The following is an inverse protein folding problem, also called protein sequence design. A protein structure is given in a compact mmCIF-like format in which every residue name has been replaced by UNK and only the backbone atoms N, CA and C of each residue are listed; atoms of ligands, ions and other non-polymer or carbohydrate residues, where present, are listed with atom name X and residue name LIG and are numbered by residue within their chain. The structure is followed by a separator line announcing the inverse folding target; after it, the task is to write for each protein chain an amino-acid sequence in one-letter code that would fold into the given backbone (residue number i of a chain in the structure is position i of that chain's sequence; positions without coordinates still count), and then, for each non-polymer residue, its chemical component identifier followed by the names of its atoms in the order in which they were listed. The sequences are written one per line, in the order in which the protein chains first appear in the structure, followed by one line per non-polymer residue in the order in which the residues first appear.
data_IF_985922220484
#
_entry.id   IF_985922220484
#
_cell.length_a   1.000
_cell.length_b   1.000
_cell.length_c   1.000
_cell.angle_alpha   90.00
_cell.angle_beta   90.00
_cell.angle_gamma   90.00
#
_symmetry.space_group_name_H-M   'P 1'
#
loop_
_entity.id
_entity.type
_entity.pdbx_description
1 polymer ?
#
# COMPACT_ATOMS: atom_id res chain seq x y z
N UNK A 1 41.58 -30.09 -40.49
CA UNK A 1 40.56 -30.93 -40.12
C UNK A 1 40.26 -29.99 -38.56
N UNK A 2 40.84 -29.53 -37.59
CA UNK A 2 40.51 -28.95 -36.35
C UNK A 2 39.89 -27.75 -36.33
N UNK A 3 40.66 -26.76 -37.20
CA UNK A 3 40.00 -25.74 -37.95
C UNK A 3 38.45 -25.19 -38.24
N UNK A 4 38.25 -26.68 -38.79
CA UNK A 4 36.47 -26.68 -39.65
C UNK A 4 35.88 -27.17 -38.54
N UNK A 5 36.27 -28.01 -37.67
CA UNK A 5 35.31 -28.50 -36.62
C UNK A 5 34.73 -27.25 -35.78
N UNK A 6 35.99 -26.15 -35.22
CA UNK A 6 35.67 -25.37 -34.37
C UNK A 6 34.91 -23.75 -35.64
N UNK A 7 34.69 -23.73 -36.27
CA UNK A 7 33.89 -23.12 -37.37
C UNK A 7 32.80 -23.23 -37.28
N UNK A 8 32.51 -24.99 -37.45
CA UNK A 8 31.09 -25.25 -37.43
C UNK A 8 30.38 -25.51 -35.97
N UNK A 9 31.12 -25.43 -35.38
CA UNK A 9 30.45 -24.90 -33.83
C UNK A 9 30.60 -23.94 -33.30
N UNK A 10 30.96 -22.41 -33.95
CA UNK A 10 30.84 -21.41 -34.08
C UNK A 10 29.82 -21.04 -35.10
N UNK A 11 29.43 -21.04 -36.30
CA UNK A 11 28.16 -21.53 -36.67
C UNK A 11 26.94 -21.55 -35.86
N UNK A 12 26.92 -22.72 -35.35
CA UNK A 12 25.88 -23.10 -34.69
C UNK A 12 25.14 -22.77 -33.28
N UNK A 13 26.28 -21.72 -32.74
CA UNK A 13 25.70 -20.80 -31.57
C UNK A 13 25.42 -19.72 -32.20
N UNK A 14 25.67 -19.05 -33.22
CA UNK A 14 25.22 -17.53 -33.92
C UNK A 14 23.74 -17.66 -34.53
N UNK A 15 22.97 -19.14 -34.48
CA UNK A 15 21.21 -19.18 -34.44
C UNK A 15 20.89 -18.49 -33.36
N UNK A 16 20.71 -17.51 -33.11
CA UNK A 16 19.97 -16.47 -31.91
C UNK A 16 18.39 -16.76 -32.15
N UNK A 17 18.11 -17.61 -31.36
CA UNK A 17 16.41 -17.89 -31.62
C UNK A 17 15.90 -16.20 -31.06
N UNK A 18 15.12 -15.56 -31.31
CA UNK A 18 14.30 -14.14 -31.13
C UNK A 18 13.62 -14.92 -29.77
N UNK A 19 13.74 -14.70 -28.30
CA UNK A 19 13.24 -15.02 -27.74
C UNK A 19 11.88 -13.99 -27.54
N UNK A 20 11.64 -13.02 -28.49
CA UNK A 20 10.62 -12.23 -28.28
C UNK A 20 9.27 -12.17 -29.54
N UNK A 21 9.82 -13.41 -30.75
CA UNK A 21 8.97 -13.64 -31.46
C UNK A 21 7.70 -14.20 -31.47
N UNK A 22 7.13 -14.09 -30.07
CA UNK A 22 5.86 -14.60 -29.94
C UNK A 22 5.03 -13.67 -29.03
N UNK A 23 5.57 -12.51 -28.74
CA UNK A 23 5.02 -10.95 -28.47
C UNK A 23 4.65 -10.07 -29.07
N UNK A 24 3.17 -9.77 -29.11
CA UNK A 24 2.68 -8.92 -30.17
C UNK A 24 3.45 -7.52 -29.96
N UNK A 25 3.93 -7.26 -31.26
CA UNK A 25 4.16 -5.59 -31.14
C UNK A 25 3.19 -4.98 -31.32
N UNK A 26 3.88 -3.25 -30.55
CA UNK A 26 2.59 -1.96 -30.61
C UNK A 26 2.21 -2.06 -31.59
N UNK A 27 2.85 -2.13 -32.92
CA UNK A 27 3.12 -1.67 -33.92
C UNK A 27 2.16 -2.64 -34.77
N UNK A 28 1.58 -3.60 -34.03
CA UNK A 28 0.57 -4.96 -35.05
C UNK A 28 -0.68 -4.90 -34.38
N UNK A 29 -0.52 -3.33 -33.48
CA UNK A 29 -2.86 -2.97 -33.05
C UNK A 29 -2.62 -2.21 -33.61
N UNK A 30 -3.80 -2.34 -34.77
CA UNK A 30 -4.52 -1.22 -35.48
C UNK A 30 -5.40 -0.67 -33.99
N UNK A 31 -4.46 0.95 -33.90
CA UNK A 31 -5.45 1.92 -33.07
C UNK A 31 -6.34 2.54 -34.33
N UNK A 32 -7.22 2.56 -33.30
CA UNK A 32 -8.59 3.06 -34.54
C UNK A 32 -8.07 4.71 -34.47
N UNK A 33 -8.53 5.59 -35.44
CA UNK A 33 -8.21 7.04 -35.39
C UNK A 33 -9.54 7.40 -34.72
N UNK A 34 -10.48 6.90 -34.43
CA UNK A 34 -11.94 7.64 -34.03
C UNK A 34 -11.69 7.32 -32.30
N UNK A 35 -10.35 6.86 -31.81
CA UNK A 35 -10.90 6.84 -29.94
C UNK A 35 -10.35 8.32 -30.21
N UNK A 36 -11.30 8.97 -29.27
CA UNK A 36 -11.02 10.50 -28.88
C UNK A 36 -9.87 9.62 -27.75
N UNK A 37 -8.63 10.01 -27.30
CA UNK A 37 -8.35 10.40 -26.35
C UNK A 37 -8.88 10.93 -24.90
N UNK A 38 -9.33 10.96 -24.63
CA UNK A 38 -9.95 11.74 -23.28
C UNK A 38 -9.30 11.49 -22.13
N UNK A 39 -7.92 12.25 -22.04
CA UNK A 39 -7.56 12.43 -20.85
C UNK A 39 -5.73 13.20 -21.67
N UNK A 40 -5.58 14.12 -22.09
CA UNK A 40 -5.03 15.19 -22.23
C UNK A 40 -4.97 16.18 -20.81
N UNK A 41 -4.34 16.54 -19.74
CA UNK A 41 -4.53 17.39 -19.07
C UNK A 41 -4.33 19.02 -19.25
N UNK A 42 -5.19 19.56 -19.01
CA UNK A 42 -5.14 20.84 -20.00
C UNK A 42 -3.96 22.00 -19.83
N UNK A 43 -4.10 22.69 -20.42
CA UNK A 43 -2.77 23.93 -20.47
C UNK A 43 -2.64 24.39 -18.80
N UNK A 44 -3.36 25.07 -18.31
CA UNK A 44 -3.56 24.94 -16.99
C UNK A 44 -2.91 23.72 -15.72
N UNK A 45 -3.74 22.59 -16.42
CA UNK A 45 -3.37 21.88 -15.50
C UNK A 45 -1.51 21.19 -15.31
N UNK A 46 -1.09 21.63 -16.40
CA UNK A 46 0.03 20.83 -16.81
C UNK A 46 0.92 22.50 -16.43
N UNK A 47 0.29 23.68 -16.11
CA UNK A 47 1.33 24.71 -15.36
C UNK A 47 0.98 24.90 -14.24
N UNK A 48 -0.08 23.93 -13.26
CA UNK A 48 -0.38 24.46 -11.96
C UNK A 48 0.91 22.55 -11.52
N UNK A 49 0.72 21.65 -12.06
CA UNK A 49 1.31 20.71 -11.53
C UNK A 49 2.94 20.46 -12.55
N UNK A 50 3.51 21.31 -12.71
CA UNK A 50 5.03 21.26 -13.31
C UNK A 50 5.18 19.76 -13.89
N UNK A 51 5.23 19.69 -15.15
CA UNK A 51 5.87 18.87 -16.20
C UNK A 51 6.90 19.02 -16.82
N UNK A 52 7.70 18.11 -16.66
CA UNK A 52 9.02 18.29 -16.92
C UNK A 52 9.40 19.18 -18.44
N UNK A 53 9.63 20.70 -18.08
CA UNK A 53 10.61 21.46 -18.97
C UNK A 53 9.12 22.35 -18.91
N UNK A 54 8.61 22.93 -17.92
CA UNK A 54 7.50 24.01 -17.36
C UNK A 54 7.99 25.10 -16.46
N UNK A 55 7.72 26.47 -16.43
CA UNK A 55 8.67 27.40 -15.45
C UNK A 55 7.80 26.97 -14.27
N UNK A 56 6.61 26.10 -14.16
CA UNK A 56 6.54 25.97 -12.75
C UNK A 56 7.23 24.65 -12.45
N UNK A 57 8.48 23.82 -13.29
CA UNK A 57 9.34 23.24 -12.64
C UNK A 57 10.99 23.52 -12.31
N UNK A 58 11.04 24.96 -12.52
CA UNK A 58 12.37 25.89 -12.75
C UNK A 58 12.52 26.50 -11.23
N UNK A 59 12.44 25.81 -9.96
CA UNK A 59 12.88 25.81 -8.50
C UNK A 59 13.80 26.88 -8.79
N UNK A 60 13.84 27.75 -8.28
CA UNK A 60 14.87 28.36 -7.73
C UNK A 60 15.73 28.02 -6.74
N UNK A 61 16.75 27.68 -7.15
CA UNK A 61 17.91 26.74 -6.20
C UNK A 61 18.66 27.82 -5.43
N UNK A 62 18.53 28.30 -3.87
CA UNK A 62 19.26 28.95 -2.58
C UNK A 62 20.58 28.84 -3.17
N UNK A 63 21.39 29.66 -3.62
CA UNK A 63 22.75 30.09 -3.78
C UNK A 63 23.68 29.31 -2.37
N UNK A 64 23.59 29.16 -1.79
CA UNK A 64 24.30 28.60 -0.47
C UNK A 64 24.01 27.36 0.20
N UNK A 65 24.70 26.44 -1.54
CA UNK A 65 25.51 25.20 -0.90
C UNK A 65 26.78 25.26 -2.20
N UNK A 66 27.12 26.20 -2.38
CA UNK A 66 29.12 26.14 -3.06
C UNK A 66 30.12 26.18 -1.71
N UNK A 67 29.99 25.03 -0.90
CA UNK A 67 31.05 24.77 -0.32
C UNK A 67 31.93 23.45 -0.15
N UNK A 68 32.81 22.75 -1.05
CA UNK A 68 33.48 21.47 -0.84
C UNK A 68 34.01 21.25 0.30
N UNK A 69 33.28 20.14 0.33
CA UNK A 69 34.22 19.22 2.10
C UNK A 69 35.56 18.70 1.01
N UNK A 70 36.47 19.55 1.39
CA UNK A 70 37.84 18.98 1.59
C UNK A 70 38.14 17.66 2.36
N UNK A 71 37.62 16.42 1.59
CA UNK A 71 38.41 14.71 2.02
C UNK A 71 39.37 14.69 2.30
N UNK A 72 39.96 14.31 3.04
CA UNK A 72 41.45 13.99 3.28
C UNK A 72 41.45 12.62 2.79
N UNK A 73 42.83 12.29 2.03
CA UNK A 73 42.96 11.25 1.03
C UNK A 73 43.16 10.37 2.37
N UNK A 74 43.18 9.25 2.52
CA UNK A 74 43.59 8.15 2.72
C UNK A 74 43.97 7.06 2.06
N UNK A 75 45.33 6.73 1.46
CA UNK A 75 45.67 6.16 0.33
C UNK A 75 45.55 4.88 0.43
N UNK A 76 44.77 3.96 -0.63
CA UNK A 76 44.32 2.32 -0.30
C UNK A 76 44.79 1.81 -1.93
N UNK A 77 44.86 0.88 -1.92
CA UNK A 77 45.35 0.23 -3.33
C UNK A 77 44.76 -0.20 -4.75
N UNK A 78 43.65 0.79 -4.51
CA UNK A 78 42.88 -0.24 -5.59
C UNK A 78 41.98 1.64 -6.38
N UNK A 79 42.77 2.25 -6.03
CA UNK A 79 42.14 3.84 -6.76
C UNK A 79 42.48 3.98 -8.48
N UNK A 80 42.96 2.97 -8.90
CA UNK A 80 43.64 2.58 -10.51
C UNK A 80 42.24 2.09 -11.16
N UNK A 81 41.32 1.43 -10.25
CA UNK A 81 40.41 1.31 -11.39
C UNK A 81 39.32 1.38 -11.45
N UNK A 82 38.55 2.44 -10.37
CA UNK A 82 37.69 3.67 -10.67
C UNK A 82 37.52 4.71 -11.75
N UNK A 83 39.09 5.23 -12.05
CA UNK A 83 38.99 6.23 -12.84
C UNK A 83 39.41 5.90 -14.38
N UNK A 84 39.28 4.54 -14.74
CA UNK A 84 38.83 3.84 -16.21
C UNK A 84 37.46 3.57 -16.83
N UNK A 85 36.96 3.76 -15.48
CA UNK A 85 34.95 3.58 -16.44
C UNK A 85 33.98 4.50 -16.21
N UNK A 86 35.00 5.98 -15.43
CA UNK A 86 34.37 7.39 -15.49
C UNK A 86 34.26 7.58 -17.25
N UNK A 87 34.98 7.71 -18.14
CA UNK A 87 35.25 8.34 -19.53
C UNK A 87 35.03 7.15 -20.15
N UNK A 88 33.57 7.16 -20.31
CA UNK A 88 33.07 6.61 -21.94
C UNK A 88 31.94 7.85 -22.00
N UNK A 89 31.90 8.62 -23.04
CA UNK A 89 30.91 9.50 -23.50
C UNK A 89 29.06 9.48 -23.93
N UNK A 90 28.42 8.76 -23.02
CA UNK A 90 27.23 8.35 -24.03
C UNK A 90 25.91 8.96 -23.56
N UNK A 91 26.35 10.75 -22.71
CA UNK A 91 24.99 11.34 -22.68
C UNK A 91 25.47 12.62 -23.93
N UNK A 92 26.50 12.90 -24.70
CA UNK A 92 26.33 13.79 -25.68
C UNK A 92 25.45 13.19 -26.65
N UNK A 93 25.18 12.03 -27.34
CA UNK A 93 25.34 11.40 -28.40
C UNK A 93 23.76 11.89 -28.48
N UNK A 94 22.88 11.60 -27.13
CA UNK A 94 21.30 11.77 -27.35
C UNK A 94 20.86 13.45 -27.14
N UNK A 95 21.26 14.26 -27.14
CA UNK A 95 21.33 15.70 -27.04
C UNK A 95 21.36 15.94 -28.23
N UNK A 96 21.46 15.80 -29.76
CA UNK A 96 21.98 15.96 -30.91
C UNK A 96 20.47 15.58 -31.65
N UNK A 97 19.55 14.60 -31.36
CA UNK A 97 18.25 14.48 -31.88
C UNK A 97 16.81 15.08 -31.84
N UNK A 98 17.35 15.45 -30.61
CA UNK A 98 16.08 16.20 -30.47
C UNK A 98 15.63 17.59 -30.94
N UNK A 99 16.84 18.00 -31.11
CA UNK A 99 17.03 19.81 -31.88
C UNK A 99 16.68 19.40 -33.53
N UNK A 100 16.06 18.53 -33.84
CA UNK A 100 15.47 18.51 -35.35
C UNK A 100 13.97 18.83 -35.68
N UNK A 101 13.10 18.83 -34.90
CA UNK A 101 10.99 19.23 -34.84
C UNK A 101 10.68 19.82 -34.62
N UNK A 102 10.87 21.29 -33.66
CA UNK A 102 10.59 22.31 -33.98
C UNK A 102 10.50 23.47 -34.62
N UNK A 103 9.86 23.29 -35.46
CA UNK A 103 9.38 24.79 -36.26
C UNK A 103 7.86 24.13 -36.70
N UNK A 104 6.74 25.21 -36.48
CA UNK A 104 6.50 26.50 -36.80
C UNK A 104 5.40 26.73 -35.80
N UNK A 105 4.98 28.18 -35.63
CA UNK A 105 3.90 28.80 -34.92
C UNK A 105 2.78 28.95 -35.24
N UNK A 106 1.41 28.48 -34.93
CA UNK A 106 0.06 28.67 -35.21
C UNK A 106 -0.58 29.84 -34.11
N UNK A 107 -0.80 31.16 -34.36
CA UNK A 107 -1.65 31.85 -33.27
C UNK A 107 -3.13 31.55 -33.11
N UNK A 108 -3.81 31.34 -32.71
CA UNK A 108 -5.32 32.02 -32.13
C UNK A 108 -5.78 33.00 -31.16
N UNK A 109 -6.28 33.26 -31.32
CA UNK A 109 -7.20 34.40 -30.70
C UNK A 109 -8.27 34.12 -29.59
N UNK A 110 -8.06 35.70 -28.58
CA UNK A 110 -8.49 35.29 -27.71
C UNK A 110 -10.15 35.50 -27.48
N UNK A 111 -10.99 34.77 -26.94
CA UNK A 111 -12.60 35.79 -25.99
C UNK A 111 -12.60 35.02 -24.93
N UNK A 112 -13.37 36.23 -23.93
CA UNK A 112 -13.57 35.59 -22.52
C UNK A 112 -15.16 35.49 -22.51
N UNK A 113 -15.50 34.64 -21.42
CA UNK A 113 -16.93 34.41 -21.28
C UNK A 113 -17.17 34.20 -19.81
N UNK A 114 -16.73 35.20 -18.84
CA UNK A 114 -18.01 35.65 -17.46
C UNK A 114 -18.71 34.78 -17.06
N UNK A 115 -18.27 34.52 -15.61
CA UNK A 115 -18.92 34.44 -14.32
C UNK A 115 -20.56 33.29 -13.99
N UNK A 116 -19.99 32.65 -12.63
CA UNK A 116 -21.65 32.50 -11.98
C UNK A 116 -21.46 31.67 -11.62
N UNK A 117 -21.73 30.52 -10.52
CA UNK A 117 -22.35 31.47 -8.74
C UNK A 117 -22.39 30.21 -7.99
N UNK A 118 -21.63 31.17 -6.85
CA UNK A 118 -21.89 30.29 -4.96
C UNK A 118 -22.96 29.22 -4.90
N UNK A 119 -22.68 28.43 -4.38
CA UNK A 119 -23.86 27.55 -3.63
C UNK A 119 -23.41 27.73 -2.07
N UNK A 120 -24.52 27.67 -1.25
CA UNK A 120 -24.70 28.37 -0.39
C UNK A 120 -24.71 26.92 0.66
N UNK A 121 -23.60 26.52 1.74
CA UNK A 121 -23.74 25.92 2.50
C UNK A 121 -24.38 26.07 3.66
N UNK A 122 -26.05 25.70 4.09
CA UNK A 122 -27.03 25.76 5.18
C UNK A 122 -26.34 24.31 6.14
N UNK A 123 -26.29 25.16 7.08
CA UNK A 123 -26.10 23.90 8.47
C UNK A 123 -27.04 23.83 9.32
N UNK A 124 -26.79 22.99 10.25
CA UNK A 124 -27.24 22.68 11.60
C UNK A 124 -28.82 21.81 11.52
N UNK A 125 -28.93 20.79 13.14
CA UNK A 125 -27.93 21.03 14.16
C UNK A 125 -28.64 19.04 14.85
N UNK A 126 -27.74 19.07 15.70
CA UNK A 126 -27.50 18.13 16.86
C UNK A 126 -28.56 17.03 16.99
N UNK A 127 -27.90 15.76 17.43
CA UNK A 127 -28.38 15.10 18.66
C UNK A 127 -29.61 15.37 19.70
N UNK A 128 -30.47 14.10 20.32
CA UNK A 128 -30.30 14.08 21.64
C UNK A 128 -29.93 12.89 22.14
N UNK A 129 -29.38 12.27 22.92
CA UNK A 129 -29.40 12.00 24.44
C UNK A 129 -30.20 10.62 24.89
N UNK A 130 -29.20 9.64 25.05
CA UNK A 130 -29.58 8.45 25.81
C UNK A 130 -30.12 8.33 27.51
N UNK A 131 -30.85 7.85 27.76
CA UNK A 131 -31.24 7.43 28.92
C UNK A 131 -30.71 5.97 29.30
N UNK A 132 -30.11 5.60 30.53
CA UNK A 132 -29.11 4.56 31.38
C UNK A 132 -29.28 3.45 31.35
N UNK A 133 -28.65 2.40 31.19
CA UNK A 133 -28.42 0.90 31.43
C UNK A 133 -28.86 0.37 32.99
N UNK A 134 -29.59 -0.05 33.56
CA UNK A 134 -29.93 -0.91 34.75
C UNK A 134 -28.40 -2.26 34.61
N UNK A 135 -27.79 -1.38 36.02
CA UNK A 135 -26.30 -2.56 36.46
C UNK A 135 -27.48 -3.88 37.31
N UNK A 136 -27.43 -5.10 37.14
CA UNK A 136 -27.61 -6.35 37.80
C UNK A 136 -26.60 -6.55 38.63
N UNK A 137 -26.56 -6.23 40.14
CA UNK A 137 -25.96 -6.98 41.63
C UNK A 137 -25.37 -7.98 40.91
N UNK A 138 -23.82 -8.31 41.26
CA UNK A 138 -22.95 -9.45 41.39
C UNK A 138 -23.43 -9.82 42.78
N UNK A 139 -23.63 -11.20 42.76
CA UNK A 139 -24.03 -12.23 44.38
C UNK A 139 -22.50 -13.11 44.19
N UNK A 140 -21.80 -13.02 45.01
CA UNK A 140 -20.32 -13.41 45.08
C UNK A 140 -19.82 -14.78 45.91
N UNK A 141 -20.28 -15.73 45.05
CA UNK A 141 -20.21 -17.44 45.55
C UNK A 141 -18.61 -17.72 45.74
N UNK A 142 -17.79 -18.28 46.36
CA UNK A 142 -16.95 -18.74 46.92
C UNK A 142 -16.68 -19.76 46.82
N UNK A 143 -16.35 -20.48 45.49
CA UNK A 143 -16.09 -21.85 44.62
C UNK A 143 -14.95 -22.15 44.57
N UNK A 144 -14.16 -23.28 45.65
CA UNK A 144 -12.93 -23.19 45.82
C UNK A 144 -12.43 -24.67 44.49
N UNK A 145 -13.51 -24.91 43.75
CA UNK A 145 -12.76 -25.74 42.73
C UNK A 145 -13.60 -25.43 41.16
N UNK A 146 -13.14 -24.73 40.36
CA UNK A 146 -13.80 -24.36 38.90
C UNK A 146 -12.90 -23.49 38.07
N UNK A 147 -11.99 -24.36 37.10
CA UNK A 147 -11.65 -23.60 35.93
C UNK A 147 -12.67 -22.71 35.31
N UNK A 148 -12.21 -21.32 35.47
CA UNK A 148 -13.15 -20.72 35.21
C UNK A 148 -12.97 -20.84 33.27
N UNK A 149 -13.74 -20.88 33.09
CA UNK A 149 -13.54 -21.05 31.28
C UNK A 149 -13.65 -19.61 30.93
N UNK A 150 -12.40 -19.30 29.71
CA UNK A 150 -12.17 -17.85 29.80
C UNK A 150 -13.09 -16.96 29.31
N UNK A 151 -14.66 -17.67 29.56
CA UNK A 151 -15.79 -17.18 28.13
C UNK A 151 -16.39 -15.71 28.82
N UNK A 152 -15.59 -15.32 30.42
CA UNK A 152 -16.60 -14.26 30.83
C UNK A 152 -15.59 -13.05 30.67
N UNK A 153 -14.34 -12.67 30.37
CA UNK A 153 -13.62 -11.69 30.44
C UNK A 153 -13.98 -10.85 29.64
N UNK A 154 -14.49 -9.68 29.80
CA UNK A 154 -15.30 -8.26 28.43
C UNK A 154 -13.91 -8.32 27.55
N UNK A 155 -14.98 -8.64 26.30
CA UNK A 155 -13.58 -8.09 24.97
C UNK A 155 -12.83 -6.52 25.33
N UNK A 156 -11.73 -6.57 24.83
CA UNK A 156 -11.24 -4.76 24.97
C UNK A 156 -10.70 -4.52 24.00
N UNK A 157 -10.46 -5.47 22.94
CA UNK A 157 -10.19 -5.13 21.70
C UNK A 157 -10.75 -3.98 20.65
N UNK A 158 -10.49 -3.48 19.51
CA UNK A 158 -10.98 -2.87 18.41
C UNK A 158 -12.27 -3.19 17.84
N UNK A 159 -12.45 -4.71 18.29
CA UNK A 159 -13.56 -5.84 17.71
C UNK A 159 -14.27 -5.57 18.83
N UNK A 160 -14.31 -5.01 19.76
CA UNK A 160 -14.81 -5.47 21.16
C UNK A 160 -16.52 -5.78 20.88
N UNK A 161 -17.42 -4.40 19.79
CA UNK A 161 -18.43 -4.91 20.03
C UNK A 161 -18.94 -5.90 18.60
N UNK A 162 -20.18 -6.03 19.23
CA UNK A 162 -20.95 -6.70 18.38
C UNK A 162 -22.16 -6.36 16.91
N UNK A 163 -21.85 -6.77 16.13
CA UNK A 163 -23.08 -6.10 15.44
C UNK A 163 -23.93 -7.07 14.63
N UNK A 164 -25.23 -6.90 13.97
CA UNK A 164 -26.24 -7.73 13.15
C UNK A 164 -24.98 -7.90 11.65
N UNK A 165 -25.37 -9.29 10.76
CA UNK A 165 -25.06 -8.90 9.88
C UNK A 165 -25.72 -8.14 8.79
N UNK A 166 -24.77 -7.27 8.11
CA UNK A 166 -25.12 -6.33 7.23
C UNK A 166 -25.25 -4.97 7.67
N UNK A 167 -24.52 -4.65 8.87
CA UNK A 167 -24.88 -3.63 9.29
C UNK A 167 -23.60 -2.77 8.49
N UNK A 168 -23.82 -1.36 8.05
CA UNK A 168 -22.67 -0.66 7.63
C UNK A 168 -22.20 -0.15 8.65
N UNK A 169 -20.80 -0.20 9.11
CA UNK A 169 -19.94 0.40 9.79
C UNK A 169 -19.38 1.95 9.25
N UNK A 170 -19.13 3.02 10.57
CA UNK A 170 -17.67 3.90 9.89
C UNK A 170 -16.46 3.43 9.78
N UNK A 171 -16.29 4.47 8.31
CA UNK A 171 -14.37 4.24 7.99
C UNK A 171 -13.70 3.91 9.22
N UNK A 172 -12.67 2.49 9.61
CA UNK A 172 -12.07 2.41 10.15
C UNK A 172 -12.57 1.77 11.70
N UNK A 173 -13.81 1.61 11.83
CA UNK A 173 -14.23 0.67 12.88
C UNK A 173 -14.33 -1.09 12.21
N UNK A 174 -14.32 -1.74 13.41
CA UNK A 174 -14.35 -3.12 13.04
C UNK A 174 -14.71 -3.53 14.41
N UNK A 175 -16.23 -4.53 13.79
CA UNK A 175 -17.01 -4.90 15.09
C UNK A 175 -17.05 -6.44 14.71
N UNK A 176 -17.35 -7.24 15.39
CA UNK A 176 -17.72 -8.85 15.76
C UNK A 176 -18.99 -9.24 14.79
N UNK A 177 -18.84 -10.02 13.94
CA UNK A 177 -20.47 -10.30 13.66
C UNK A 177 -20.56 -11.65 13.36
N UNK A 178 -20.69 -12.74 14.60
CA UNK A 178 -21.27 -13.89 14.75
C UNK A 178 -22.18 -14.16 14.28
N UNK A 179 -23.28 -13.86 13.60
CA UNK A 179 -24.27 -14.14 12.72
C UNK A 179 -23.30 -14.35 11.44
N UNK A 180 -22.73 -13.77 10.70
CA UNK A 180 -22.32 -14.19 9.22
C UNK A 180 -21.08 -15.53 9.39
N UNK A 181 -21.39 -16.31 10.51
CA UNK A 181 -20.06 -17.80 10.73
C UNK A 181 -21.34 -18.62 9.59
N UNK A 182 -20.46 -19.09 9.08
CA UNK A 182 -20.97 -20.41 7.93
C UNK A 182 -21.36 -19.80 6.82
N UNK A 183 -21.57 -18.35 6.96
CA UNK A 183 -22.68 -17.85 5.31
C UNK A 183 -21.59 -17.20 4.25
N UNK A 184 -21.89 -17.29 3.29
CA UNK A 184 -20.88 -16.94 2.45
C UNK A 184 -20.59 -15.61 2.98
N UNK A 185 -19.51 -14.91 2.46
CA UNK A 185 -18.54 -13.70 2.71
C UNK A 185 -18.35 -13.03 1.56
N UNK A 186 -18.62 -13.63 0.26
CA UNK A 186 -18.47 -13.11 -0.92
C UNK A 186 -17.35 -13.71 -1.27
N UNK A 187 -15.90 -12.99 -1.85
CA UNK A 187 -14.83 -13.68 -2.23
C UNK A 187 -13.93 -13.23 -1.51
N UNK A 188 -13.02 -14.61 -1.54
CA UNK A 188 -11.89 -14.74 -0.83
C UNK A 188 -10.96 -13.82 -1.56
N UNK A 189 -9.94 -12.97 -1.12
CA UNK A 189 -9.21 -12.33 -1.67
C UNK A 189 -7.51 -12.72 -0.93
N UNK A 190 -7.40 -12.95 -0.04
CA UNK A 190 -6.37 -13.45 0.91
C UNK A 190 -6.19 -14.33 2.13
N UNK A 191 -5.10 -14.96 2.21
CA UNK A 191 -4.94 -15.23 3.63
C UNK A 191 -3.83 -16.07 4.28
N UNK A 192 -3.60 -16.36 5.48
CA UNK A 192 -2.54 -17.00 6.44
C UNK A 192 -2.52 -18.73 6.27
N UNK A 193 -3.12 -19.32 4.74
CA UNK A 193 -2.90 -20.52 4.49
C UNK A 193 -4.31 -21.27 5.25
N UNK A 194 -4.59 -22.56 5.26
CA UNK A 194 -5.36 -23.49 5.63
C UNK A 194 -6.02 -22.80 7.31
N UNK A 195 -5.47 -22.65 8.00
CA UNK A 195 -6.04 -22.41 9.18
C UNK A 195 -5.84 -21.32 9.87
N UNK A 196 -5.09 -19.99 9.14
CA UNK A 196 -4.72 -19.30 9.61
C UNK A 196 -5.97 -17.69 9.52
N UNK A 197 -5.63 -16.76 9.40
CA UNK A 197 -6.69 -15.36 8.65
C UNK A 197 -6.76 -15.59 7.74
N UNK A 198 -8.22 -14.83 6.82
CA UNK A 198 -8.88 -15.13 5.90
C UNK A 198 -9.34 -13.61 5.64
N UNK A 199 -9.30 -12.68 4.04
CA UNK A 199 -9.75 -11.98 4.18
C UNK A 199 -11.09 -11.97 2.82
N UNK A 200 -11.76 -11.67 2.91
CA UNK A 200 -12.90 -11.78 2.27
C UNK A 200 -13.57 -9.98 1.67
N UNK A 201 -14.41 -10.31 0.42
CA UNK A 201 -15.06 -8.99 -0.35
C UNK A 201 -16.55 -9.48 -0.30
N UNK A 202 -17.48 -8.82 0.48
CA UNK A 202 -18.36 -9.02 -0.01
C UNK A 202 -19.19 -8.96 -1.58
N UNK A 203 -18.49 -7.53 -2.09
CA UNK A 203 -18.73 -7.52 -3.63
C UNK A 203 -17.78 -7.21 -4.42
N UNK A 204 -16.84 -7.77 -4.90
CA UNK A 204 -15.45 -7.16 -5.52
C UNK A 204 -15.80 -6.54 -6.81
N UNK A 205 -17.01 -6.88 -7.22
CA UNK A 205 -17.80 -5.75 -8.64
C UNK A 205 -17.85 -4.58 -8.33
N UNK A 206 -17.87 -4.10 -7.93
CA UNK A 206 -18.42 -2.78 -6.93
C UNK A 206 -17.06 -2.05 -6.58
N UNK A 207 -16.99 -0.97 -7.18
CA UNK A 207 -15.76 0.10 -7.23
C UNK A 207 -16.41 1.42 -5.74
N UNK A 208 -17.53 0.83 -4.45
CA UNK A 208 -17.54 1.93 -3.74
C UNK A 208 -18.15 0.98 -2.38
N UNK A 209 -18.19 1.71 -1.35
CA UNK A 209 -17.74 1.46 -0.06
C UNK A 209 -18.73 -0.10 0.35
N UNK A 210 -18.21 -1.13 0.97
CA UNK A 210 -18.40 -2.35 1.26
C UNK A 210 -18.06 -2.78 2.10
N UNK A 211 -18.85 -4.07 2.83
CA UNK A 211 -18.38 -4.73 3.55
C UNK A 211 -17.20 -5.80 3.50
N UNK A 212 -15.94 -6.02 4.15
CA UNK A 212 -15.27 -6.74 4.06
C UNK A 212 -15.09 -7.69 5.29
N UNK A 213 -15.02 -8.91 5.46
CA UNK A 213 -14.63 -10.11 6.72
C UNK A 213 -13.32 -10.39 7.20
N UNK A 214 -13.46 -10.56 8.03
CA UNK A 214 -12.03 -11.26 8.52
C UNK A 214 -12.70 -12.86 9.09
N UNK A 215 -12.00 -13.71 8.91
CA UNK A 215 -12.45 -14.74 9.35
C UNK A 215 -10.70 -15.34 10.17
N UNK A 216 -10.77 -16.48 11.26
CA UNK A 216 -9.77 -17.12 11.78
C UNK A 216 -9.42 -16.86 13.17
N UNK A 217 -10.33 -15.88 13.41
CA UNK A 217 -10.69 -15.23 15.19
C UNK A 217 -10.58 -16.46 16.05
N UNK A 218 -10.51 -16.57 17.51
CA UNK A 218 -10.60 -17.83 18.45
C UNK A 218 -11.58 -18.06 18.69
N UNK A 219 -12.81 -16.87 19.03
CA UNK A 219 -14.33 -17.17 18.88
C UNK A 219 -15.21 -17.53 17.97
N UNK A 220 -14.58 -18.31 16.61
CA UNK A 220 -15.15 -18.92 15.53
C UNK A 220 -15.66 -17.17 15.04
N UNK A 221 -16.02 -16.24 15.24
CA UNK A 221 -17.18 -15.20 15.19
C UNK A 221 -16.24 -14.57 13.77
N UNK A 222 -16.94 -14.36 12.53
CA UNK A 222 -16.38 -13.11 11.47
C UNK A 222 -16.12 -11.82 12.07
N UNK A 223 -15.19 -10.90 11.51
CA UNK A 223 -14.93 -9.51 12.12
C UNK A 223 -15.30 -9.02 10.51
N UNK A 224 -16.32 -7.91 10.66
CA UNK A 224 -16.44 -6.61 9.93
C UNK A 224 -16.16 -5.71 9.74
N UNK A 225 -15.99 -5.26 8.57
CA UNK A 225 -15.31 -3.62 8.48
C UNK A 225 -15.84 -3.11 7.59
N UNK A 226 -16.10 -1.67 6.96
CA UNK A 226 -16.29 -1.13 5.86
C UNK A 226 -15.90 0.11 4.63
N UNK A 227 -15.18 -0.47 3.87
CA UNK A 227 -14.03 -0.27 3.08
C UNK A 227 -14.24 0.19 1.53
N UNK A 228 -13.57 1.02 0.96
CA UNK A 228 -13.53 1.34 -0.60
C UNK A 228 -12.80 0.08 -0.89
N UNK A 229 -11.52 -0.99 -0.55
CA UNK A 229 -10.40 -1.25 -1.22
C UNK A 229 -9.81 -1.93 0.47
N UNK A 230 -9.51 -3.33 0.57
CA UNK A 230 -8.89 -3.76 1.57
C UNK A 230 -7.87 -4.66 1.22
N UNK A 231 -6.63 -4.81 1.89
CA UNK A 231 -5.03 -5.20 0.99
C UNK A 231 -4.79 -6.34 2.80
N UNK A 232 -4.60 -7.79 2.27
CA UNK A 232 -4.19 -8.56 3.32
C UNK A 232 -2.68 -8.39 3.43
N UNK A 233 -1.93 -8.19 4.38
CA UNK A 233 -0.65 -8.12 4.36
C UNK A 233 0.08 -9.07 5.40
N UNK A 234 0.74 -9.84 4.63
CA UNK A 234 1.71 -10.93 5.96
C UNK A 234 2.52 -10.09 7.02
N UNK A 235 3.41 -10.22 7.88
CA UNK A 235 4.38 -10.00 8.38
C UNK A 235 5.27 -9.79 7.78
N UNK A 236 5.68 -11.03 7.14
CA UNK A 236 6.89 -11.40 6.11
C UNK A 236 7.52 -9.61 4.91
N UNK A 237 5.96 -9.24 4.15
CA UNK A 237 6.00 -8.56 3.08
C UNK A 237 6.26 -6.86 4.33
N UNK A 238 5.29 -6.82 5.29
CA UNK A 238 5.75 -5.84 6.35
C UNK A 238 6.75 -5.53 6.51
N UNK A 239 7.53 -6.31 6.78
CA UNK A 239 8.82 -5.94 7.22
C UNK A 239 9.52 -5.53 6.25
N UNK A 240 9.61 -6.46 5.14
CA UNK A 240 10.45 -6.37 3.46
C UNK A 240 10.32 -4.41 3.21
N UNK A 241 8.98 -3.72 3.37
CA UNK A 241 8.90 -2.90 3.75
C UNK A 241 9.67 -1.52 4.59
N UNK A 242 9.04 -2.23 5.92
CA UNK A 242 9.67 -1.49 7.00
C UNK A 242 10.79 -1.07 7.46
N UNK A 243 11.66 -2.13 6.84
CA UNK A 243 13.15 -2.55 6.52
C UNK A 243 13.94 -1.50 5.71
N UNK A 244 13.31 -1.71 4.16
CA UNK A 244 13.75 -0.85 3.11
C UNK A 244 13.98 0.29 3.46
N UNK A 245 15.08 1.03 2.62
CA UNK A 245 14.83 2.63 2.18
C UNK A 245 13.32 2.98 2.31
N UNK A 246 12.50 2.42 1.46
CA UNK A 246 10.87 3.25 2.07
C UNK A 246 10.71 3.25 3.56
N UNK A 247 10.68 2.17 3.92
CA UNK A 247 10.01 2.43 5.65
C UNK A 247 10.39 3.08 6.38
N UNK A 248 11.82 3.85 5.96
CA UNK A 248 12.22 5.34 7.04
C UNK A 248 11.30 6.43 7.02
N UNK A 249 10.37 6.37 5.88
CA UNK A 249 9.61 7.56 5.94
C UNK A 249 7.98 7.45 6.02
N UNK A 250 7.66 6.01 6.37
CA UNK A 250 6.40 5.58 6.32
C UNK A 250 5.69 5.95 7.79
N UNK A 251 4.42 6.25 7.97
CA UNK A 251 3.99 6.79 8.82
C UNK A 251 3.68 5.28 10.63
N UNK A 252 4.54 5.28 11.63
CA UNK A 252 4.83 4.51 13.00
C UNK A 252 3.22 5.32 13.76
N UNK A 253 2.73 3.69 13.97
CA UNK A 253 1.79 3.93 14.64
C UNK A 253 1.17 2.86 15.50
N UNK A 254 0.15 3.01 16.32
CA UNK A 254 -0.08 2.01 17.30
C UNK A 254 -0.28 0.56 16.78
N UNK A 255 -0.27 -0.01 15.70
CA UNK A 255 -0.10 -1.01 14.71
C UNK A 255 0.81 -1.37 14.92
N UNK A 256 1.81 -0.74 14.43
CA UNK A 256 3.63 -0.65 14.61
C UNK A 256 4.01 -1.35 15.99
N UNK A 257 3.23 -0.78 16.94
CA UNK A 257 4.03 -0.87 18.23
C UNK A 257 3.90 -2.26 18.75
N UNK A 258 2.58 -2.68 18.46
CA UNK A 258 1.59 -3.74 18.80
C UNK A 258 2.38 -4.49 17.87
N UNK A 259 2.91 -4.72 16.77
CA UNK A 259 3.49 -5.64 16.00
C UNK A 259 4.99 -6.14 16.44
N UNK A 260 5.52 -4.61 16.98
CA UNK A 260 6.86 -4.64 17.89
C UNK A 260 6.94 -5.68 18.89
N UNK A 261 5.52 -5.27 19.36
CA UNK A 261 5.71 -6.68 21.02
C UNK A 261 5.39 -7.86 20.28
N UNK A 262 4.45 -7.81 19.54
CA UNK A 262 4.06 -9.39 18.40
C UNK A 262 5.71 -10.39 18.48
N UNK A 263 6.24 -9.19 17.39
CA UNK A 263 7.45 -9.78 16.91
C UNK A 263 8.73 -9.88 17.61
N UNK A 264 8.71 -9.33 19.08
CA UNK A 264 9.56 -9.73 20.20
C UNK A 264 9.15 -11.17 21.02
N UNK A 265 8.03 -11.39 20.96
CA UNK A 265 7.71 -12.63 21.99
C UNK A 265 7.82 -13.66 20.83
N UNK A 266 7.66 -13.41 19.20
CA UNK A 266 7.37 -14.63 18.51
C UNK A 266 8.87 -15.00 18.17
N UNK A 267 9.85 -14.17 17.55
CA UNK A 267 10.74 -14.06 16.67
C UNK A 267 11.91 -13.86 18.14
N UNK A 268 12.03 -13.32 18.88
CA UNK A 268 12.66 -12.78 19.92
C UNK A 268 14.35 -11.35 19.36
N UNK A 269 13.39 -10.74 18.48
CA UNK A 269 14.04 -10.03 17.91
C UNK A 269 13.72 -8.50 18.41
N UNK A 270 14.85 -7.46 18.09
CA UNK A 270 14.59 -6.39 18.86
C UNK A 270 13.71 -5.02 18.14
N UNK A 271 13.35 -4.29 18.21
CA UNK A 271 12.24 -3.09 17.51
C UNK A 271 12.61 -2.79 16.39
N UNK A 272 13.78 -2.77 16.27
CA UNK A 272 14.56 -1.88 15.11
C UNK A 272 15.12 -3.01 14.12
N UNK A 273 15.29 -4.05 14.48
CA UNK A 273 15.21 -5.75 13.85
C UNK A 273 14.69 -6.42 13.08
N UNK A 274 14.73 -7.17 11.90
CA UNK A 274 13.60 -8.26 11.61
C UNK A 274 13.22 -9.21 12.29
N UNK A 275 12.65 -10.05 11.97
CA UNK A 275 12.30 -11.46 12.38
C UNK A 275 13.08 -12.67 12.32
N UNK A 276 13.89 -12.21 10.91
CA UNK A 276 14.52 -13.38 10.47
C UNK A 276 13.95 -14.22 10.47
N UNK A 277 14.50 -15.91 10.90
CA UNK A 277 14.37 -17.09 10.45
C UNK A 277 13.08 -17.57 11.04
N UNK A 278 12.45 -16.66 11.55
CA UNK A 278 11.29 -16.90 11.72
C UNK A 278 9.72 -16.54 11.53
N UNK A 279 10.14 -15.72 10.78
CA UNK A 279 8.96 -14.82 9.73
C UNK A 279 8.32 -15.86 9.44
N UNK A 280 8.34 -16.96 9.00
CA UNK A 280 7.40 -17.74 8.27
C UNK A 280 6.39 -18.26 9.48
N UNK A 281 6.85 -18.50 10.58
CA UNK A 281 6.02 -18.55 11.73
C UNK A 281 4.84 -17.43 12.46
N UNK A 282 5.69 -15.97 12.51
CA UNK A 282 4.82 -15.07 12.23
C UNK A 282 3.58 -15.02 11.49
N UNK A 283 4.54 -14.97 10.06
CA UNK A 283 2.89 -14.80 8.69
C UNK A 283 2.05 -15.96 9.43
N UNK A 284 2.05 -16.92 9.58
CA UNK A 284 1.07 -17.91 9.96
C UNK A 284 -0.12 -17.54 11.27
N UNK A 285 0.57 -17.01 12.15
CA UNK A 285 0.31 -16.77 13.76
C UNK A 285 -0.50 -14.86 13.50
N UNK A 286 -0.15 -13.60 12.24
CA UNK A 286 -0.60 -12.95 12.59
C UNK A 286 -0.85 -12.34 10.96
N UNK A 287 -1.87 -11.06 10.93
CA UNK A 287 -1.45 -10.22 9.54
C UNK A 287 -1.88 -8.73 9.69
N UNK A 288 -1.51 -8.18 8.84
CA UNK A 288 -1.94 -6.64 8.49
C UNK A 288 -3.28 -6.57 7.84
N UNK A 289 -4.07 -5.97 8.14
CA UNK A 289 -5.40 -5.63 7.23
C UNK A 289 -5.50 -4.09 6.80
N UNK A 290 -5.11 -3.79 5.81
CA UNK A 290 -5.30 -2.57 5.56
C UNK A 290 -6.63 -1.94 4.71
N UNK A 291 -7.13 -1.28 5.12
CA UNK A 291 -8.26 -0.45 4.62
C UNK A 291 -8.69 0.63 4.17
N UNK A 292 -8.95 0.77 2.83
CA UNK A 292 -8.80 2.71 2.12
C UNK A 292 -10.02 3.12 2.23
N UNK A 293 -10.52 3.99 1.84
CA UNK A 293 -11.72 4.82 1.46
C UNK A 293 -11.71 5.43 0.07
N UNK A 294 -12.23 5.86 -0.80
CA UNK A 294 -12.56 6.19 -1.69
C UNK A 294 -12.47 7.67 -1.20
N UNK A 295 -11.80 9.11 -2.11
CA UNK A 295 -11.23 10.10 -1.94
C UNK A 295 -10.21 10.31 -2.88
N UNK A 296 -9.84 11.53 -2.85
CA UNK A 296 -8.71 11.82 -3.92
C UNK A 296 -7.52 11.75 -3.77
N UNK A 297 -7.26 11.65 -2.55
CA UNK A 297 -6.06 11.07 -1.72
C UNK A 297 -6.06 10.04 -0.79
N UNK A 298 -5.07 8.78 -1.40
CA UNK A 298 -5.26 7.69 -0.60
C UNK A 298 -4.19 7.79 0.05
N UNK A 299 -3.93 9.20 0.64
CA UNK A 299 -2.57 9.17 1.91
C UNK A 299 -2.75 8.86 2.95
N UNK A 300 -4.33 8.29 3.44
CA UNK A 300 -4.64 7.95 4.60
C UNK A 300 -5.25 6.42 4.66
N UNK A 301 -4.40 5.76 5.60
CA UNK A 301 -5.82 4.44 5.44
C UNK A 301 -6.07 4.00 6.95
N UNK A 302 -6.95 2.86 7.41
CA UNK A 302 -6.82 2.20 8.17
C UNK A 302 -6.26 0.95 8.50
N UNK A 303 -5.11 0.61 9.26
CA UNK A 303 -4.82 -0.40 9.56
C UNK A 303 -5.37 -1.42 10.62
N UNK A 304 -4.96 -2.66 10.88
CA UNK A 304 -5.64 -3.28 11.75
C UNK A 304 -4.58 -4.71 11.72
N UNK A 305 -4.09 -4.88 12.93
CA UNK A 305 -3.10 -6.04 13.33
C UNK A 305 -3.95 -7.04 13.95
N UNK A 306 -3.74 -8.16 13.42
CA UNK A 306 -4.51 -9.63 13.84
C UNK A 306 -3.75 -10.09 13.93
N UNK A 307 -3.72 -10.93 15.60
CA UNK A 307 -2.53 -12.20 15.85
C UNK A 307 -3.51 -13.08 16.91
N UNK A 308 -2.52 -14.13 17.10
CA UNK A 308 -3.55 -15.28 17.70
C UNK A 308 -5.04 -15.05 18.37
N UNK A 309 -5.93 -15.12 17.22
CA UNK A 309 -7.02 -14.98 16.91
C UNK A 309 -7.82 -14.06 17.48
N UNK A 310 -7.52 -12.50 17.41
CA UNK A 310 -7.69 -11.30 17.97
C UNK A 310 -7.53 -10.28 17.26
N UNK A 311 -8.10 -9.68 17.12
CA UNK A 311 -7.84 -8.05 16.81
C UNK A 311 -6.94 -7.32 17.78
N UNK A 312 -5.45 -6.98 17.92
CA UNK A 312 -4.42 -6.80 18.60
C UNK A 312 -4.62 -5.12 19.10
N UNK A 313 -4.48 -4.84 17.62
CA UNK A 313 -4.48 -3.18 17.70
C UNK A 313 -5.14 -2.72 16.49
N UNK A 314 -5.48 -1.43 16.49
CA UNK A 314 -5.74 -0.33 14.87
C UNK A 314 -5.12 0.70 14.95
N UNK A 315 -5.15 1.74 13.96
CA UNK A 315 -4.49 2.53 14.19
C UNK A 315 -4.82 3.13 12.86
N UNK A 316 -5.04 4.38 12.34
CA UNK A 316 -5.20 5.50 10.90
C UNK A 316 -3.42 5.66 10.99
N UNK A 317 -3.15 5.27 9.60
CA UNK A 317 -2.12 5.88 9.24
C UNK A 317 -1.93 6.69 8.12
N UNK A 318 -1.06 7.83 8.10
CA UNK A 318 -0.91 8.68 6.70
C UNK A 318 0.66 9.36 6.40
N UNK A 319 0.36 9.16 4.73
CA UNK A 319 1.72 9.98 4.27
C UNK A 319 1.87 11.23 4.66
N UNK A 320 2.37 11.82 4.54
CA UNK A 320 2.30 13.34 4.94
C UNK A 320 3.33 13.93 3.34
#
# INVERSE_FOLDING_TARGET
MRHLLVAVVLLTLAACGDPLAGVDRLTDVDVSEDATAAALPDAQEVAREGFLGTEAAEGDVPAQVAEEPKSKETGGFFSGLVKRVANSDAAAAVAADVAASQSEPVVIETTPVESASAIELAALPAEPATPPVDEPEKKRGIGLFGGATKKDKPRTGPDARDVPLGTVLAFGEIARVCEAKGKSLGKKLDGSGRRGFALYDSNPSVRDKRTFYITGFGDNCPRQFTAANALFGKPSFYEQIRFSPAGKHLPYAKTDEAYDKVKSKVCRARKKEPCGVKIDKLDGLAAFVSAYEFHEHNGKWKEFLVHDGEVVASAVKSVN
#
